data_IF_000659017793
#
_entry.id   IF_000659017793
#
_cell.length_a   1.000
_cell.length_b   1.000
_cell.length_c   1.000
_cell.angle_alpha   90.00
_cell.angle_beta   90.00
_cell.angle_gamma   90.00
#
_symmetry.space_group_name_H-M   'P 1'
#
loop_
_entity.id
_entity.type
_entity.pdbx_description
1 polymer ?
2 non-polymer ?
3 non-polymer ?
4 non-polymer ?
5 non-polymer ?
6 water ?
#
# COMPACT_ATOMS: atom_id res chain seq x y z
N UNK A 35 3.49 -16.69 9.67
CA UNK A 35 3.89 -15.30 9.49
C UNK A 35 5.38 -15.18 9.21
N UNK A 36 5.76 -15.31 7.93
CA UNK A 36 7.14 -15.14 7.54
C UNK A 36 7.58 -13.67 7.65
N UNK A 37 6.61 -12.76 7.52
CA UNK A 37 6.87 -11.33 7.39
C UNK A 37 7.92 -11.05 6.32
N UNK A 38 7.86 -11.81 5.24
CA UNK A 38 8.71 -11.56 4.09
C UNK A 38 7.84 -11.52 2.84
N UNK A 39 8.38 -10.96 1.76
CA UNK A 39 7.68 -10.93 0.47
C UNK A 39 8.53 -11.63 -0.58
N UNK A 40 7.98 -12.65 -1.23
CA UNK A 40 8.70 -13.35 -2.28
C UNK A 40 8.32 -12.82 -3.66
N UNK A 41 9.14 -13.14 -4.65
CA UNK A 41 8.89 -12.78 -6.03
C UNK A 41 7.54 -13.30 -6.49
N UNK A 42 7.25 -14.56 -6.16
CA UNK A 42 5.99 -15.17 -6.58
C UNK A 42 4.79 -14.49 -5.94
N UNK A 43 4.95 -14.08 -4.69
CA UNK A 43 3.87 -13.37 -3.99
C UNK A 43 3.55 -12.05 -4.66
N UNK A 44 4.60 -11.30 -5.02
CA UNK A 44 4.39 -10.00 -5.66
C UNK A 44 3.76 -10.17 -7.03
N UNK A 45 4.26 -11.12 -7.81
CA UNK A 45 3.68 -11.39 -9.13
C UNK A 45 2.21 -11.76 -9.02
N UNK A 46 1.84 -12.53 -8.00
CA UNK A 46 0.43 -12.89 -7.80
C UNK A 46 -0.44 -11.66 -7.50
N UNK A 47 0.05 -10.81 -6.63
CA UNK A 47 -0.66 -9.57 -6.29
C UNK A 47 -0.88 -8.70 -7.53
N UNK A 48 0.17 -8.54 -8.34
CA UNK A 48 0.05 -7.75 -9.56
C UNK A 48 -0.99 -8.37 -10.51
N UNK A 49 -1.02 -9.70 -10.58
CA UNK A 49 -1.97 -10.38 -11.45
C UNK A 49 -3.42 -10.20 -10.96
N UNK A 50 -3.62 -10.30 -9.65
CA UNK A 50 -4.91 -10.03 -9.03
C UNK A 50 -5.42 -8.61 -9.32
N UNK A 51 -4.55 -7.62 -9.14
CA UNK A 51 -4.94 -6.24 -9.41
C UNK A 51 -5.29 -6.06 -10.89
N UNK A 52 -4.48 -6.65 -11.76
CA UNK A 52 -4.67 -6.52 -13.21
C UNK A 52 -6.05 -7.03 -13.65
N UNK A 53 -6.47 -8.16 -13.13
CA UNK A 53 -7.75 -8.73 -13.53
C UNK A 53 -8.90 -7.82 -13.14
N UNK A 54 -8.77 -7.15 -12.00
CA UNK A 54 -9.82 -6.26 -11.54
C UNK A 54 -9.84 -4.93 -12.32
N UNK A 55 -8.66 -4.36 -12.56
CA UNK A 55 -8.59 -3.10 -13.30
C UNK A 55 -9.03 -3.25 -14.77
N UNK A 56 -8.90 -4.44 -15.32
CA UNK A 56 -9.31 -4.66 -16.70
C UNK A 56 -10.81 -4.45 -16.87
N UNK A 57 -11.54 -4.54 -15.77
CA UNK A 57 -12.98 -4.33 -15.77
C UNK A 57 -13.36 -2.87 -15.48
N UNK A 58 -12.38 -1.99 -15.42
CA UNK A 58 -12.62 -0.56 -15.21
C UNK A 58 -12.23 0.24 -16.45
N UNK A 59 -13.20 0.56 -17.30
CA UNK A 59 -12.93 1.27 -18.56
C UNK A 59 -12.38 2.70 -18.38
N UNK A 60 -12.78 3.40 -17.33
CA UNK A 60 -12.34 4.78 -17.15
C UNK A 60 -10.97 4.87 -16.48
N UNK A 61 -10.25 3.75 -16.41
CA UNK A 61 -8.99 3.69 -15.68
C UNK A 61 -8.05 4.80 -16.13
N UNK A 62 -7.59 5.58 -15.16
CA UNK A 62 -6.86 6.82 -15.43
C UNK A 62 -5.68 6.90 -14.48
N UNK A 63 -4.47 6.89 -15.01
CA UNK A 63 -3.29 6.82 -14.16
C UNK A 63 -3.16 8.01 -13.20
N UNK A 64 -3.46 9.21 -13.69
CA UNK A 64 -3.40 10.39 -12.86
C UNK A 64 -4.37 10.31 -11.69
N UNK A 65 -5.54 9.74 -11.94
CA UNK A 65 -6.53 9.60 -10.88
C UNK A 65 -6.09 8.56 -9.86
N UNK A 66 -5.47 7.48 -10.35
CA UNK A 66 -4.98 6.41 -9.48
C UNK A 66 -3.88 6.92 -8.53
N UNK A 67 -3.01 7.79 -9.04
CA UNK A 67 -1.97 8.38 -8.22
C UNK A 67 -2.54 9.25 -7.11
N UNK A 68 -3.56 10.05 -7.43
CA UNK A 68 -4.22 10.84 -6.41
C UNK A 68 -4.91 9.93 -5.38
N UNK A 69 -5.60 8.90 -5.87
CA UNK A 69 -6.28 7.96 -4.96
C UNK A 69 -5.28 7.32 -3.99
N UNK A 70 -4.09 7.01 -4.48
CA UNK A 70 -3.03 6.44 -3.64
C UNK A 70 -2.78 7.34 -2.42
N UNK A 71 -2.64 8.64 -2.69
CA UNK A 71 -2.33 9.60 -1.62
C UNK A 71 -3.53 9.75 -0.68
N UNK A 72 -4.73 9.83 -1.25
CA UNK A 72 -5.91 9.98 -0.41
C UNK A 72 -6.06 8.75 0.49
N UNK A 73 -5.89 7.55 -0.07
CA UNK A 73 -5.99 6.31 0.71
C UNK A 73 -4.89 6.24 1.76
N UNK A 74 -3.73 6.81 1.43
CA UNK A 74 -2.63 6.84 2.39
C UNK A 74 -3.02 7.64 3.61
N UNK A 75 -3.58 8.82 3.40
CA UNK A 75 -4.03 9.63 4.53
C UNK A 75 -5.12 8.96 5.34
N UNK A 76 -6.01 8.22 4.68
CA UNK A 76 -7.04 7.50 5.40
C UNK A 76 -6.42 6.43 6.31
N UNK A 77 -5.42 5.70 5.81
CA UNK A 77 -4.71 4.75 6.66
C UNK A 77 -4.02 5.47 7.83
N UNK A 78 -3.37 6.59 7.53
CA UNK A 78 -2.66 7.35 8.55
C UNK A 78 -3.62 7.80 9.65
N UNK A 79 -4.85 8.11 9.25
CA UNK A 79 -5.88 8.55 10.17
C UNK A 79 -6.35 7.42 11.10
N UNK A 80 -6.07 6.18 10.72
CA UNK A 80 -6.45 5.03 11.58
C UNK A 80 -5.35 4.72 12.59
N UNK A 81 -4.13 5.12 12.27
CA UNK A 81 -3.01 4.95 13.18
C UNK A 81 -3.11 5.88 14.38
N UNK A 82 -3.51 7.12 14.10
CA UNK A 82 -3.87 8.13 15.11
C UNK A 82 -2.70 8.56 16.00
N UNK A 83 -1.49 8.59 15.45
CA UNK A 83 -0.34 8.99 16.26
C UNK A 83 -0.39 10.48 16.62
N UNK A 84 -1.20 11.26 15.93
CA UNK A 84 -1.36 12.69 16.23
C UNK A 84 -2.58 12.99 17.12
N UNK A 85 -3.37 11.97 17.45
CA UNK A 85 -4.59 12.24 18.21
C UNK A 85 -4.35 12.12 19.72
N UNK A 86 -3.67 13.14 20.24
CA UNK A 86 -3.32 13.25 21.66
C UNK A 86 -4.51 13.24 22.61
N UNK A 87 -5.70 13.53 22.09
CA UNK A 87 -6.89 13.65 22.91
C UNK A 87 -7.61 12.33 23.12
N UNK A 88 -7.07 11.26 22.56
CA UNK A 88 -7.70 9.96 22.69
C UNK A 88 -7.06 9.13 23.81
N UNK A 89 -7.87 8.38 24.54
CA UNK A 89 -7.37 7.47 25.58
C UNK A 89 -6.66 6.28 24.97
N UNK A 90 -7.23 5.75 23.89
CA UNK A 90 -6.68 4.59 23.21
C UNK A 90 -6.56 4.89 21.71
N UNK A 91 -5.60 5.75 21.36
CA UNK A 91 -5.48 6.10 19.94
C UNK A 91 -5.08 4.89 19.14
N UNK A 92 -5.55 4.82 17.90
CA UNK A 92 -5.31 3.68 17.06
C UNK A 92 -6.62 2.93 16.96
N UNK A 93 -7.05 2.68 15.75
CA UNK A 93 -8.23 1.88 15.50
C UNK A 93 -7.87 0.39 15.62
N UNK A 94 -8.88 -0.50 15.70
CA UNK A 94 -8.57 -1.94 15.73
C UNK A 94 -7.63 -2.36 14.59
N UNK A 95 -6.81 -3.36 14.86
CA UNK A 95 -5.84 -3.85 13.88
C UNK A 95 -6.49 -4.16 12.53
N UNK A 96 -7.66 -4.79 12.55
CA UNK A 96 -8.28 -5.21 11.30
C UNK A 96 -8.71 -4.00 10.45
N UNK A 97 -9.11 -2.92 11.12
CA UNK A 97 -9.40 -1.66 10.42
C UNK A 97 -8.13 -1.05 9.83
N UNK A 98 -7.06 -0.99 10.60
CA UNK A 98 -5.81 -0.43 10.08
C UNK A 98 -5.32 -1.22 8.87
N UNK A 99 -5.39 -2.54 8.95
CA UNK A 99 -4.92 -3.40 7.86
C UNK A 99 -5.80 -3.22 6.61
N UNK A 100 -7.10 -3.12 6.81
CA UNK A 100 -8.01 -2.88 5.69
C UNK A 100 -7.71 -1.56 4.98
N UNK A 101 -7.42 -0.51 5.74
CA UNK A 101 -7.10 0.77 5.10
C UNK A 101 -5.71 0.73 4.43
N UNK A 102 -4.78 -0.03 5.01
CA UNK A 102 -3.47 -0.23 4.39
C UNK A 102 -3.58 -0.96 3.06
N UNK A 103 -4.45 -1.96 3.02
CA UNK A 103 -4.72 -2.73 1.81
C UNK A 103 -5.22 -1.84 0.64
N UNK A 104 -5.89 -0.74 0.97
CA UNK A 104 -6.33 0.22 -0.06
C UNK A 104 -5.11 0.89 -0.71
N UNK A 105 -4.12 1.24 0.11
CA UNK A 105 -2.88 1.82 -0.41
C UNK A 105 -2.21 0.83 -1.36
N UNK A 106 -2.15 -0.43 -0.95
CA UNK A 106 -1.58 -1.47 -1.80
C UNK A 106 -2.31 -1.62 -3.11
N UNK A 107 -3.64 -1.64 -3.06
CA UNK A 107 -4.49 -1.72 -4.27
C UNK A 107 -4.04 -0.68 -5.31
N UNK A 108 -4.02 0.58 -4.93
CA UNK A 108 -3.65 1.62 -5.90
C UNK A 108 -2.18 1.56 -6.27
N UNK A 109 -1.33 1.12 -5.34
CA UNK A 109 0.08 0.95 -5.63
C UNK A 109 0.30 -0.11 -6.70
N UNK A 110 -0.41 -1.23 -6.60
CA UNK A 110 -0.31 -2.28 -7.61
C UNK A 110 -0.87 -1.81 -8.94
N UNK A 111 -1.99 -1.09 -8.89
CA UNK A 111 -2.65 -0.58 -10.09
C UNK A 111 -1.71 0.36 -10.86
N UNK A 112 -1.05 1.26 -10.14
CA UNK A 112 -0.16 2.23 -10.74
C UNK A 112 1.04 1.51 -11.39
N UNK A 113 1.58 0.52 -10.68
CA UNK A 113 2.66 -0.30 -11.22
C UNK A 113 2.25 -0.97 -12.53
N UNK A 114 1.09 -1.64 -12.51
CA UNK A 114 0.57 -2.29 -13.72
C UNK A 114 0.34 -1.33 -14.87
N UNK A 115 -0.23 -0.16 -14.58
CA UNK A 115 -0.49 0.83 -15.62
C UNK A 115 0.79 1.37 -16.25
N UNK A 116 1.87 1.37 -15.48
CA UNK A 116 3.15 1.87 -15.99
C UNK A 116 3.99 0.76 -16.63
N UNK A 117 3.54 -0.48 -16.51
CA UNK A 117 4.27 -1.60 -17.08
C UNK A 117 5.36 -2.03 -16.13
N UNK A 118 5.06 -3.05 -15.33
CA UNK A 118 5.98 -3.50 -14.28
C UNK A 118 6.78 -4.70 -14.77
N UNK A 119 7.98 -4.43 -15.27
CA UNK A 119 8.78 -5.48 -15.92
C UNK A 119 9.69 -6.19 -14.93
N UNK A 120 10.34 -7.26 -15.39
CA UNK A 120 11.21 -8.06 -14.54
C UNK A 120 12.31 -7.20 -13.92
N UNK A 121 12.83 -6.23 -14.68
CA UNK A 121 13.85 -5.36 -14.12
C UNK A 121 13.27 -4.37 -13.11
N UNK A 122 11.99 -4.00 -13.24
CA UNK A 122 11.38 -3.16 -12.23
C UNK A 122 11.23 -3.94 -10.93
N UNK A 123 10.88 -5.22 -11.07
CA UNK A 123 10.73 -6.09 -9.93
C UNK A 123 12.04 -6.23 -9.15
N UNK A 124 13.15 -6.42 -9.87
CA UNK A 124 14.46 -6.52 -9.23
C UNK A 124 14.84 -5.25 -8.48
N UNK A 125 14.54 -4.10 -9.08
CA UNK A 125 14.86 -2.82 -8.43
C UNK A 125 14.00 -2.63 -7.19
N UNK A 126 12.75 -3.07 -7.28
CA UNK A 126 11.87 -3.03 -6.12
C UNK A 126 12.45 -3.83 -4.95
N UNK A 127 12.88 -5.06 -5.19
CA UNK A 127 13.38 -5.88 -4.08
C UNK A 127 14.69 -5.32 -3.49
N UNK A 128 15.51 -4.73 -4.35
CA UNK A 128 16.72 -4.06 -3.88
C UNK A 128 16.35 -2.85 -3.02
N UNK A 129 15.44 -2.02 -3.52
CA UNK A 129 14.99 -0.84 -2.78
C UNK A 129 14.31 -1.20 -1.46
N UNK A 130 13.52 -2.26 -1.49
CA UNK A 130 12.82 -2.70 -0.29
C UNK A 130 13.80 -3.25 0.75
N UNK A 131 14.72 -4.10 0.31
CA UNK A 131 15.70 -4.71 1.21
C UNK A 131 16.59 -3.69 1.91
N UNK A 132 16.93 -2.63 1.18
CA UNK A 132 17.95 -1.72 1.65
C UNK A 132 17.39 -0.37 2.09
N UNK A 133 16.08 -0.28 2.24
CA UNK A 133 15.46 0.90 2.83
C UNK A 133 15.85 1.02 4.31
N UNK A 134 16.41 2.16 4.69
CA UNK A 134 16.94 2.35 6.03
C UNK A 134 16.09 3.27 6.89
N UNK A 135 15.20 4.04 6.27
CA UNK A 135 14.56 5.15 6.98
C UNK A 135 13.08 4.95 7.30
N UNK A 136 12.51 3.84 6.85
CA UNK A 136 11.12 3.54 7.16
C UNK A 136 11.02 2.43 8.18
N UNK A 137 11.63 2.60 9.36
CA UNK A 137 11.55 1.61 10.42
C UNK A 137 10.45 1.98 11.42
N UNK A 138 10.11 1.04 12.29
CA UNK A 138 9.06 1.19 13.29
C UNK A 138 9.05 2.57 14.01
N UNK A 139 10.18 2.99 14.62
CA UNK A 139 10.09 4.24 15.37
C UNK A 139 9.83 5.47 14.50
N UNK A 140 10.30 5.44 13.27
CA UNK A 140 10.03 6.56 12.37
C UNK A 140 8.54 6.60 11.98
N UNK A 141 7.99 5.43 11.68
CA UNK A 141 6.61 5.35 11.21
C UNK A 141 5.63 5.70 12.32
N UNK A 142 6.08 5.57 13.56
CA UNK A 142 5.25 5.84 14.74
C UNK A 142 5.31 7.32 15.12
N UNK A 143 6.20 8.07 14.49
CA UNK A 143 6.30 9.51 14.69
C UNK A 143 5.27 10.22 13.82
N UNK A 144 4.40 11.05 14.42
CA UNK A 144 3.32 11.64 13.60
C UNK A 144 3.87 12.62 12.55
N UNK A 145 5.08 13.13 12.75
CA UNK A 145 5.70 14.08 11.81
C UNK A 145 6.15 13.41 10.50
N UNK A 146 6.12 12.08 10.49
CA UNK A 146 6.42 11.30 9.28
C UNK A 146 5.54 11.73 8.11
N UNK A 147 4.33 12.19 8.41
CA UNK A 147 3.38 12.56 7.36
C UNK A 147 3.88 13.75 6.54
N UNK A 148 4.69 14.63 7.13
CA UNK A 148 5.27 15.74 6.36
C UNK A 148 6.29 15.25 5.34
N UNK A 149 7.08 14.25 5.71
CA UNK A 149 8.04 13.66 4.78
C UNK A 149 7.32 12.98 3.63
N UNK A 150 6.27 12.25 3.96
CA UNK A 150 5.47 11.57 2.95
C UNK A 150 4.90 12.60 1.97
N UNK A 151 4.32 13.68 2.48
CA UNK A 151 3.79 14.72 1.58
C UNK A 151 4.86 15.32 0.67
N UNK A 152 6.10 15.41 1.16
CA UNK A 152 7.16 15.95 0.33
C UNK A 152 7.47 14.99 -0.83
N UNK A 153 7.25 13.69 -0.62
CA UNK A 153 7.37 12.73 -1.69
C UNK A 153 6.16 12.76 -2.62
N UNK A 154 4.97 12.92 -2.04
CA UNK A 154 3.72 12.80 -2.78
C UNK A 154 3.50 13.95 -3.78
N UNK A 155 4.10 15.09 -3.57
CA UNK A 155 3.82 16.17 -4.52
C UNK A 155 4.93 16.28 -5.57
N UNK A 156 5.93 15.39 -5.48
CA UNK A 156 7.01 15.30 -6.46
C UNK A 156 6.56 14.51 -7.68
N UNK A 157 6.61 15.13 -8.85
CA UNK A 157 6.21 14.47 -10.09
C UNK A 157 6.95 13.15 -10.31
N UNK A 158 8.16 13.05 -9.78
CA UNK A 158 9.07 11.94 -10.06
C UNK A 158 8.93 10.74 -9.13
N UNK A 159 8.00 10.80 -8.18
CA UNK A 159 7.69 9.64 -7.33
C UNK A 159 7.41 8.41 -8.18
N UNK A 160 8.17 7.33 -7.97
CA UNK A 160 8.05 6.16 -8.82
C UNK A 160 7.01 5.17 -8.32
N UNK A 161 6.55 4.28 -9.19
CA UNK A 161 5.62 3.25 -8.77
C UNK A 161 6.35 2.29 -7.83
N UNK A 162 7.65 2.08 -8.07
CA UNK A 162 8.45 1.23 -7.19
C UNK A 162 8.47 1.79 -5.77
N UNK A 163 8.72 3.08 -5.65
CA UNK A 163 8.78 3.72 -4.34
C UNK A 163 7.43 3.61 -3.61
N UNK A 164 6.33 3.77 -4.34
CA UNK A 164 5.01 3.63 -3.72
C UNK A 164 4.79 2.26 -3.13
N UNK A 165 5.34 1.25 -3.79
CA UNK A 165 5.22 -0.12 -3.30
C UNK A 165 6.19 -0.38 -2.15
N UNK A 166 7.39 0.20 -2.21
CA UNK A 166 8.32 0.07 -1.09
C UNK A 166 7.68 0.64 0.19
N UNK A 167 7.02 1.78 0.06
CA UNK A 167 6.42 2.43 1.22
C UNK A 167 5.38 1.53 1.88
N UNK A 168 4.48 0.99 1.08
CA UNK A 168 3.37 0.22 1.67
C UNK A 168 3.87 -1.11 2.24
N UNK A 169 4.83 -1.76 1.60
CA UNK A 169 5.33 -3.01 2.16
C UNK A 169 6.22 -2.81 3.39
N UNK A 170 6.93 -1.68 3.48
CA UNK A 170 7.73 -1.43 4.69
C UNK A 170 6.82 -1.14 5.88
N UNK A 171 5.72 -0.45 5.63
CA UNK A 171 4.75 -0.19 6.69
C UNK A 171 4.22 -1.54 7.21
N UNK A 172 3.82 -2.42 6.29
CA UNK A 172 3.32 -3.74 6.68
C UNK A 172 4.38 -4.52 7.46
N UNK A 173 5.61 -4.52 6.94
CA UNK A 173 6.71 -5.24 7.56
C UNK A 173 7.02 -4.73 8.98
N UNK A 174 6.94 -3.42 9.15
CA UNK A 174 7.40 -2.77 10.37
C UNK A 174 6.31 -2.60 11.44
N UNK A 175 5.07 -2.33 11.02
CA UNK A 175 4.00 -2.06 11.99
C UNK A 175 3.05 -3.24 12.13
N UNK A 176 3.00 -4.07 11.09
CA UNK A 176 2.08 -5.21 11.08
C UNK A 176 2.87 -6.45 10.70
N UNK A 177 2.34 -7.25 9.77
CA UNK A 177 3.18 -8.16 9.00
C UNK A 177 2.77 -8.09 7.54
N UNK A 178 3.70 -8.44 6.65
CA UNK A 178 3.42 -8.51 5.22
C UNK A 178 2.30 -9.53 4.98
N UNK A 179 2.36 -10.64 5.72
CA UNK A 179 1.32 -11.64 5.65
C UNK A 179 -0.09 -11.08 5.92
N UNK A 180 -0.28 -10.22 6.92
CA UNK A 180 -1.66 -9.78 7.21
C UNK A 180 -2.09 -8.83 6.15
N UNK A 181 -1.14 -8.12 5.57
CA UNK A 181 -1.48 -7.12 4.58
C UNK A 181 -2.00 -7.86 3.35
N UNK A 182 -1.28 -8.91 2.97
CA UNK A 182 -1.66 -9.69 1.80
C UNK A 182 -3.02 -10.34 2.02
N UNK A 183 -3.26 -10.82 3.24
CA UNK A 183 -4.54 -11.44 3.56
C UNK A 183 -5.70 -10.43 3.44
N UNK A 184 -5.52 -9.25 4.01
CA UNK A 184 -6.56 -8.21 3.95
C UNK A 184 -6.84 -7.77 2.51
N UNK A 185 -5.78 -7.63 1.71
CA UNK A 185 -5.95 -7.24 0.32
C UNK A 185 -6.69 -8.32 -0.48
N UNK A 186 -6.29 -9.58 -0.33
CA UNK A 186 -6.97 -10.65 -1.05
C UNK A 186 -8.46 -10.73 -0.67
N UNK A 187 -8.77 -10.59 0.62
CA UNK A 187 -10.16 -10.54 1.09
C UNK A 187 -10.95 -9.41 0.42
N UNK A 188 -10.33 -8.23 0.40
CA UNK A 188 -10.92 -7.05 -0.22
C UNK A 188 -11.19 -7.26 -1.71
N UNK A 189 -10.23 -7.85 -2.41
CA UNK A 189 -10.38 -8.03 -3.84
C UNK A 189 -11.43 -9.10 -4.18
N UNK A 190 -11.58 -10.09 -3.30
CA UNK A 190 -12.63 -11.09 -3.48
C UNK A 190 -13.99 -10.40 -3.41
N UNK A 191 -14.17 -9.56 -2.40
CA UNK A 191 -15.40 -8.80 -2.26
C UNK A 191 -15.59 -7.88 -3.47
N UNK A 192 -14.51 -7.26 -3.91
CA UNK A 192 -14.56 -6.35 -5.07
C UNK A 192 -15.03 -7.05 -6.34
N UNK A 193 -14.61 -8.30 -6.53
CA UNK A 193 -15.02 -9.04 -7.72
C UNK A 193 -16.49 -9.41 -7.60
N UNK A 194 -16.93 -9.72 -6.38
CA UNK A 194 -18.34 -10.00 -6.13
C UNK A 194 -19.22 -8.79 -6.44
N UNK A 195 -18.76 -7.59 -6.08
CA UNK A 195 -19.48 -6.36 -6.39
C UNK A 195 -19.61 -6.14 -7.90
N UNK A 196 -18.48 -6.16 -8.60
CA UNK A 196 -18.49 -5.96 -10.05
C UNK A 196 -19.17 -7.12 -10.78
N UNK A 197 -19.36 -8.25 -10.11
CA UNK A 197 -20.11 -9.37 -10.67
C UNK A 197 -21.61 -9.21 -10.44
N UNK A 198 -21.98 -8.34 -9.50
CA UNK A 198 -23.37 -8.16 -9.13
C UNK A 198 -23.89 -9.31 -8.29
N UNK A 199 -23.05 -9.81 -7.39
CA UNK A 199 -23.43 -10.89 -6.49
C UNK A 199 -23.38 -10.42 -5.04
#
# INVERSE_FOLDING_TARGET
MGSSHHHHHHSSGLVPRGSHMASMTGGQQMGRGSMTNTLTTDQLQELLQIQKEFDDRIPTLNLGDSKIAYVVEFFEWFNTLETFKNWKKKPGKPLDVQLDELADILLFGLSIANQQGFEEYDRDLFFESFDEEYFLDFPYLRNQDMIYDMMSEFYDDDLTSIRRLVIVFKIAEQLYTIDQLIDAYKKKMKRNHERQDGTADAGKGYV
#
